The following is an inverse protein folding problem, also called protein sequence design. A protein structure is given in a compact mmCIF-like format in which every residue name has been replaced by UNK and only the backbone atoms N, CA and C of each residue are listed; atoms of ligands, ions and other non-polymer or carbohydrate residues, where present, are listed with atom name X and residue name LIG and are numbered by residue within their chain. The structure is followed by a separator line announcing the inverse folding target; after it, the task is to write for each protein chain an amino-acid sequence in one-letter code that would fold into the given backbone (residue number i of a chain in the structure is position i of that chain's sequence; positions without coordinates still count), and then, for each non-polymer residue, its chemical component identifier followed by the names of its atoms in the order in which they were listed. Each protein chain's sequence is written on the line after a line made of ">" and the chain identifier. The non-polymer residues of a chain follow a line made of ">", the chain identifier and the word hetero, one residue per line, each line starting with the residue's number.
data_IF_519328018919
#
_entry.id   IF_519328018919
#
_cell.length_a   1.000
_cell.length_b   1.000
_cell.length_c   1.000
_cell.angle_alpha   90.00
_cell.angle_beta   90.00
_cell.angle_gamma   90.00
#
_symmetry.space_group_name_H-M   'P 1'
#
loop_
_entity.id
_entity.type
_entity.pdbx_description
1 polymer ?
#
# COMPACT_ATOMS: atom_id res chain seq x y z
N UNK A 1 11.36 24.26 0.14
CA UNK A 1 11.42 22.53 0.72
C UNK A 1 12.52 22.66 1.64
N UNK A 2 12.31 22.15 3.28
CA UNK A 2 12.54 21.73 4.27
C UNK A 2 13.37 20.45 4.38
N UNK A 3 14.63 21.10 5.06
CA UNK A 3 15.48 19.43 5.65
C UNK A 3 14.94 18.71 5.97
N UNK A 4 14.02 18.67 6.59
CA UNK A 4 13.35 17.73 7.48
C UNK A 4 12.15 16.75 6.19
N UNK A 5 12.07 17.63 4.84
CA UNK A 5 11.27 17.01 3.89
C UNK A 5 12.26 15.65 3.29
N UNK A 6 13.37 16.32 3.06
CA UNK A 6 14.59 15.31 2.62
C UNK A 6 14.63 14.08 3.28
N UNK A 7 15.13 14.40 4.77
CA UNK A 7 14.88 13.00 5.41
C UNK A 7 13.75 12.25 5.76
N UNK A 8 12.63 12.46 5.62
CA UNK A 8 11.63 11.82 5.60
C UNK A 8 11.59 11.06 4.44
N UNK A 9 11.76 11.43 3.17
CA UNK A 9 11.91 11.04 1.68
C UNK A 9 13.08 9.86 2.32
N UNK A 10 14.13 10.11 2.59
CA UNK A 10 14.44 8.90 2.27
C UNK A 10 14.53 8.20 3.71
N UNK A 11 14.05 8.55 4.73
CA UNK A 11 13.68 7.37 5.69
C UNK A 11 12.59 6.44 5.00
N UNK A 12 11.69 6.84 4.07
CA UNK A 12 10.66 6.09 2.94
C UNK A 12 11.22 5.70 2.10
N UNK A 13 12.31 6.26 1.26
CA UNK A 13 12.96 5.32 0.56
C UNK A 13 14.30 3.82 0.99
N UNK A 14 14.85 4.16 1.99
CA UNK A 14 15.74 3.32 2.76
C UNK A 14 14.43 2.03 3.53
N UNK A 15 13.61 2.78 3.74
CA UNK A 15 13.07 1.99 5.13
C UNK A 15 12.02 1.28 4.39
N UNK A 16 11.63 1.15 2.67
CA UNK A 16 11.29 0.47 2.11
C UNK A 16 12.25 -0.31 1.37
N UNK A 17 13.60 -0.08 0.63
CA UNK A 17 14.46 -0.94 0.34
C UNK A 17 15.17 -2.00 1.69
N UNK A 18 14.84 -1.31 2.26
CA UNK A 18 15.33 -2.14 3.99
C UNK A 18 14.54 -3.41 4.02
N UNK A 19 12.79 -3.13 4.10
CA UNK A 19 11.76 -4.15 4.27
C UNK A 19 12.13 -4.69 2.65
N UNK A 20 12.17 -4.51 1.56
CA UNK A 20 12.70 -5.54 0.89
C UNK A 20 14.05 -6.21 1.04
N UNK A 21 14.86 -5.88 1.37
CA UNK A 21 16.15 -6.84 1.55
C UNK A 21 15.95 -7.52 3.08
N UNK A 22 14.99 -7.36 3.82
CA UNK A 22 14.51 -8.31 4.80
C UNK A 22 13.87 -9.55 3.76
N UNK A 23 13.10 -8.78 3.47
CA UNK A 23 11.77 -10.17 2.79
C UNK A 23 12.69 -10.78 2.28
N UNK A 24 13.78 -10.58 1.57
CA UNK A 24 14.48 -11.49 1.16
C UNK A 24 15.56 -12.38 1.57
N UNK A 25 16.09 -11.72 2.67
CA UNK A 25 16.92 -12.57 4.06
C UNK A 25 16.08 -14.19 4.54
N UNK A 26 15.12 -12.75 4.75
CA UNK A 26 13.86 -14.48 5.57
C UNK A 26 13.34 -15.38 4.73
N UNK A 27 14.06 -15.44 3.05
CA UNK A 27 13.05 -16.10 2.61
C UNK A 27 13.95 -17.44 2.16
N UNK A 28 13.79 -18.17 3.77
CA UNK A 28 13.25 -19.53 3.42
C UNK A 28 12.17 -19.98 3.77
N UNK A 29 11.82 -20.18 2.27
CA UNK A 29 10.83 -21.29 1.67
C UNK A 29 9.83 -21.67 3.45
N UNK A 30 8.49 -21.60 2.67
CA UNK A 30 7.51 -21.71 2.79
C UNK A 30 6.50 -22.05 4.97
N UNK A 31 6.93 -21.39 5.34
CA UNK A 31 6.90 -21.62 6.94
C UNK A 31 5.29 -20.36 6.62
N UNK A 32 4.17 -20.64 7.97
CA UNK A 32 3.57 -19.44 7.86
C UNK A 32 3.85 -17.83 8.41
N UNK A 33 4.83 -17.73 8.94
CA UNK A 33 4.90 -16.68 9.58
C UNK A 33 5.72 -15.85 8.32
N UNK A 34 6.57 -16.58 7.37
CA UNK A 34 7.60 -16.05 6.28
C UNK A 34 6.61 -14.96 5.36
N UNK A 35 4.75 -16.19 5.27
CA UNK A 35 3.91 -15.45 4.40
C UNK A 35 3.57 -14.54 4.95
N UNK A 36 3.20 -14.18 5.96
CA UNK A 36 2.79 -13.00 7.39
C UNK A 36 3.69 -11.94 6.99
N UNK A 37 4.94 -12.08 7.13
CA UNK A 37 5.44 -11.23 7.15
C UNK A 37 5.94 -10.92 5.49
N UNK A 38 5.94 -11.97 4.80
CA UNK A 38 5.60 -11.00 3.21
C UNK A 38 4.59 -10.25 2.78
N UNK A 39 3.38 -10.36 3.60
CA UNK A 39 1.84 -9.98 3.40
C UNK A 39 2.14 -8.34 4.19
N UNK A 40 2.70 -8.78 5.05
CA UNK A 40 2.39 -7.45 6.47
C UNK A 40 3.32 -6.42 5.42
N UNK A 41 4.93 -6.53 4.45
CA UNK A 41 5.57 -6.11 4.17
C UNK A 41 5.47 -5.40 2.48
N UNK A 42 4.36 -6.34 2.00
CA UNK A 42 3.67 -5.33 0.93
C UNK A 42 2.76 -4.49 0.91
N UNK A 43 1.86 -4.75 1.82
CA UNK A 43 0.90 -3.69 2.57
C UNK A 43 1.00 -2.34 3.52
N UNK A 44 2.43 -2.75 4.44
CA UNK A 44 2.98 -1.61 4.62
C UNK A 44 4.02 -0.46 3.44
N UNK A 45 4.53 -1.09 2.33
CA UNK A 45 4.58 -0.86 1.14
C UNK A 45 4.05 -0.09 0.32
N UNK A 46 2.70 -0.70 0.23
CA UNK A 46 1.52 -0.21 -0.61
C UNK A 46 1.31 1.08 0.19
N UNK A 47 1.13 1.09 1.60
CA UNK A 47 1.12 1.74 2.38
C UNK A 47 1.71 3.57 1.97
N UNK A 48 2.88 3.42 2.39
CA UNK A 48 3.91 4.28 2.03
C UNK A 48 3.91 5.06 0.41
N UNK A 49 3.76 4.12 -0.36
CA UNK A 49 3.58 4.36 -1.84
C UNK A 49 2.33 5.40 -2.17
N UNK A 50 1.01 4.72 -1.69
CA UNK A 50 0.47 5.40 -1.46
C UNK A 50 -0.10 6.99 -0.89
N UNK A 51 0.30 6.81 0.55
CA UNK A 51 0.56 8.28 0.73
C UNK A 51 1.67 9.00 0.58
N UNK A 52 2.92 8.74 -0.29
CA UNK A 52 3.37 9.45 -0.85
C UNK A 52 2.94 10.39 -2.09
N UNK A 53 2.59 9.46 -2.48
CA UNK A 53 1.97 9.69 -4.18
C UNK A 53 0.42 10.40 -4.42
N UNK A 54 -0.45 10.28 -3.05
CA UNK A 54 -1.34 10.88 -2.59
C UNK A 54 -1.28 12.36 -2.19
N UNK A 55 0.16 12.27 -1.42
CA UNK A 55 0.76 13.90 -0.62
C UNK A 55 1.74 14.40 -1.94
N UNK A 56 1.64 14.21 -3.20
CA UNK A 56 2.24 14.28 -3.85
C UNK A 56 1.22 14.99 -5.09
N UNK A 57 0.31 14.33 -5.24
CA UNK A 57 -0.87 15.00 -6.16
C UNK A 57 -1.47 15.80 -5.41
N UNK A 58 -1.89 15.88 -3.85
CA UNK A 58 -1.92 16.81 -3.32
C UNK A 58 -1.46 18.38 -3.52
N UNK A 59 -0.26 18.16 -3.25
CA UNK A 59 1.10 19.17 -3.39
C UNK A 59 1.12 19.94 -4.60
N UNK A 60 0.73 19.30 -5.70
CA UNK A 60 0.67 19.71 -7.08
C UNK A 60 -0.97 19.77 -7.30
N UNK A 61 -2.01 20.39 -6.54
CA UNK A 61 -3.17 20.46 -6.50
C UNK A 61 -4.14 19.56 -7.24
N UNK A 62 -3.39 18.15 -8.06
CA UNK A 62 -4.25 17.10 -9.01
C UNK A 62 -5.45 16.82 -8.70
N UNK A 63 -5.39 16.53 -7.06
CA UNK A 63 -6.24 16.15 -6.17
C UNK A 63 -6.69 17.22 -4.90
N UNK A 64 -7.66 17.04 -4.54
CA UNK A 64 -8.10 18.11 -3.77
C UNK A 64 -8.52 17.29 -2.36
N UNK A 65 -8.10 16.00 -1.84
CA UNK A 65 -8.33 15.10 -0.99
C UNK A 65 -7.98 13.57 -1.23
N UNK A 66 -7.12 13.17 -0.25
CA UNK A 66 -6.16 12.13 0.40
C UNK A 66 -6.40 11.72 1.34
N UNK A 67 -6.88 10.51 2.16
CA UNK A 67 -6.66 10.33 2.85
C UNK A 67 -6.02 8.64 3.52
N UNK A 68 -4.54 9.09 4.07
CA UNK A 68 -3.77 8.14 3.92
C UNK A 68 -4.49 6.74 5.73
N UNK A 69 -5.00 7.85 6.34
CA UNK A 69 -5.33 6.77 7.57
C UNK A 69 -6.47 5.73 7.03
N UNK A 70 -7.15 6.04 6.08
CA UNK A 70 -8.33 5.60 5.40
C UNK A 70 -7.36 4.11 4.74
N UNK A 71 -6.39 4.73 3.90
CA UNK A 71 -5.90 3.84 3.11
C UNK A 71 -5.20 2.23 4.38
N UNK A 72 -4.93 3.19 5.03
CA UNK A 72 -4.13 2.11 6.50
C UNK A 72 -5.21 1.14 7.05
N UNK A 73 -6.29 1.51 7.23
CA UNK A 73 -7.48 0.85 7.60
C UNK A 73 -7.63 -0.15 6.44
N UNK A 74 -8.11 -0.13 5.20
CA UNK A 74 -8.60 -1.00 3.83
C UNK A 74 -7.37 -1.75 4.20
N UNK A 75 -5.97 -1.50 4.24
CA UNK A 75 -4.90 -2.19 4.16
C UNK A 75 -4.44 -3.17 5.46
N UNK A 76 -5.07 -2.84 6.35
CA UNK A 76 -5.45 -4.04 7.69
C UNK A 76 -6.83 -5.09 7.12
N UNK A 77 -7.84 -4.79 6.95
CA UNK A 77 -8.49 -5.80 6.18
C UNK A 77 -8.41 -6.42 5.01
N UNK A 78 -7.72 -5.76 4.02
CA UNK A 78 -7.63 -6.91 2.87
C UNK A 78 -5.75 -7.25 3.11
N UNK A 79 -5.16 -6.59 3.95
CA UNK A 79 -4.31 -7.59 4.33
C UNK A 79 -4.36 -9.18 5.39
N UNK A 80 -5.38 -8.72 5.90
CA UNK A 80 -5.88 -9.85 6.53
C UNK A 80 -6.55 -11.46 5.40
N UNK A 81 -7.95 -10.37 4.57
CA UNK A 81 -7.94 -11.78 3.39
C UNK A 81 -7.01 -11.84 2.39
N UNK A 82 -6.16 -11.43 2.50
CA UNK A 82 -4.69 -11.66 1.03
C UNK A 82 -4.55 -12.92 1.91
N UNK A 83 -4.21 -12.66 3.68
CA UNK A 83 -3.11 -13.84 4.26
C UNK A 83 -4.47 -15.15 4.27
N UNK A 84 -5.57 -15.27 4.32
CA UNK A 84 -6.77 -15.65 4.14
C UNK A 84 -6.82 -16.39 3.17
N UNK A 85 -6.62 -15.84 1.63
CA UNK A 85 -7.07 -16.57 0.42
C UNK A 85 -5.55 -17.09 0.33
N UNK A 86 -4.26 -16.67 0.76
CA UNK A 86 -3.08 -17.15 0.16
C UNK A 86 -2.72 -18.69 1.28
N UNK A 87 -3.19 -18.64 2.78
CA UNK A 87 -3.39 -20.20 3.47
C UNK A 87 -4.64 -21.19 2.66
N UNK A 88 -5.47 -20.76 1.85
CA UNK A 88 -6.70 -21.83 1.21
C UNK A 88 -6.42 -21.93 -0.51
N UNK A 89 -6.01 -21.04 -0.98
CA UNK A 89 -6.42 -20.87 -2.48
C UNK A 89 -4.93 -20.47 -3.51
N UNK A 90 -3.63 -20.82 -2.28
CA UNK A 90 -2.58 -20.65 -2.83
C UNK A 90 -1.97 -18.95 -3.46
N UNK A 91 -0.51 -19.01 -3.68
CA UNK A 91 -0.32 -17.62 -4.52
C UNK A 91 -0.90 -16.59 -5.58
N UNK A 92 -1.52 -17.38 -6.20
CA UNK A 92 -2.01 -16.94 -7.41
C UNK A 92 -3.34 -15.99 -6.59
N UNK A 93 -3.78 -16.66 -6.46
CA UNK A 93 -5.52 -16.13 -6.09
C UNK A 93 -5.32 -15.20 -4.86
N UNK A 94 -4.04 -15.38 -3.98
CA UNK A 94 -3.99 -14.27 -3.15
C UNK A 94 -3.39 -12.61 -3.73
N UNK A 95 -2.38 -12.97 -4.71
CA UNK A 95 -2.17 -12.06 -5.51
C UNK A 95 -3.59 -10.91 -6.47
N UNK A 96 -4.19 -11.73 -6.55
CA UNK A 96 -5.78 -10.80 -7.19
C UNK A 96 -6.24 -10.64 -5.80
N UNK A 97 -6.07 -10.87 -4.66
CA UNK A 97 -6.48 -9.77 -3.16
C UNK A 97 -5.58 -8.45 -2.86
N UNK A 98 -4.71 -8.45 -3.40
CA UNK A 98 -3.85 -7.65 -3.45
C UNK A 98 -3.83 -6.75 -4.75
N UNK A 99 -4.08 -6.92 -5.60
CA UNK A 99 -4.06 -6.04 -6.96
C UNK A 99 -5.46 -5.20 -7.02
N UNK A 100 -6.29 -6.50 -6.99
CA UNK A 100 -7.78 -5.78 -6.49
C UNK A 100 -7.93 -4.71 -5.43
N UNK A 101 -7.15 -4.97 -4.36
CA UNK A 101 -6.99 -3.90 -3.28
C UNK A 101 -6.71 -2.75 -4.06
N UNK A 102 -5.70 -2.47 -4.86
CA UNK A 102 -4.68 -1.10 -5.03
C UNK A 102 -5.81 -0.65 -6.16
N UNK A 103 -6.60 -1.72 -6.84
CA UNK A 103 -7.57 -1.34 -7.26
C UNK A 103 -8.70 -0.54 -6.96
N UNK A 104 -9.44 -0.99 -5.67
CA UNK A 104 -10.30 -0.66 -4.90
C UNK A 104 -9.90 0.69 -4.63
N UNK A 105 -8.69 0.69 -4.34
CA UNK A 105 -8.45 2.18 -3.36
C UNK A 105 -8.33 2.84 -4.63
N UNK A 106 -7.80 2.74 -5.31
CA UNK A 106 -7.84 3.97 -6.72
C UNK A 106 -9.08 4.16 -7.17
N UNK A 107 -10.03 3.52 -6.87
CA UNK A 107 -11.35 4.31 -7.21
C UNK A 107 -11.70 4.80 -6.00
N UNK A 108 -12.05 4.67 -4.99
CA UNK A 108 -12.03 5.23 -4.06
C UNK A 108 -11.54 6.62 -3.83
N UNK A 109 -10.17 6.68 -4.51
CA UNK A 109 -9.41 8.24 -4.45
C UNK A 109 -10.12 8.75 -5.30
N UNK A 110 -10.55 8.50 -6.60
CA UNK A 110 -11.01 9.23 -7.87
C UNK A 110 -12.42 9.68 -7.10
N UNK A 111 -12.91 8.92 -6.55
CA UNK A 111 -14.76 8.86 -5.98
C UNK A 111 -14.74 10.19 -5.00
N UNK A 112 -13.71 10.15 -4.31
CA UNK A 112 -13.46 11.10 -3.26
C UNK A 112 -12.87 12.28 -3.70
N UNK A 113 -12.55 12.34 -4.93
CA UNK A 113 -11.84 14.10 -5.77
C UNK A 113 -13.17 13.97 -6.95
N UNK A 114 -14.49 13.61 -6.75
CA UNK A 114 -15.32 14.01 -7.76
C UNK A 114 -15.27 13.42 -9.34
N UNK A 115 -14.59 12.19 -9.69
CA UNK A 115 -14.57 11.90 -11.06
C UNK A 115 -16.10 11.43 -11.52
N UNK A 116 -16.58 10.83 -10.51
CA UNK A 116 -17.83 10.53 -10.93
C UNK A 116 -19.15 11.41 -10.01
N UNK A 117 -18.75 12.15 -9.75
CA UNK A 117 -19.89 13.35 -9.91
C UNK A 117 -19.67 14.09 -10.79
N UNK A 118 -21.17 14.40 -11.70
CA UNK A 118 -21.12 15.27 -12.60
C UNK A 118 -21.09 16.94 -12.59
N UNK A 119 -20.25 17.49 -13.59
CA UNK A 119 -20.29 18.71 -13.92
C UNK A 119 -21.13 19.51 -13.08
N UNK A 120 -21.21 20.33 -12.52
CA UNK A 120 -22.52 21.45 -12.47
C UNK A 120 -22.25 22.11 -13.31
#
# INVERSE_FOLDING_TARGET
>A
MTRFTIVALLLLFFGGALAVGIARFFGKSGSRASVLVSIVAQWLGAYVLWTFAGGLLLYYGIVTRYDGTLFGVVALVLGFLHYRTRVIAGREQAALVFVGGQLAWLVIVLFQNGLFTAPK
#
